data_IF_616330016304
#
_entry.id   IF_616330016304
#
_cell.length_a   1.000
_cell.length_b   1.000
_cell.length_c   1.000
_cell.angle_alpha   90.00
_cell.angle_beta   90.00
_cell.angle_gamma   90.00
#
_symmetry.space_group_name_H-M   'P 1'
#
loop_
_entity.id
_entity.type
_entity.pdbx_description
1 polymer ?
#
# COMPACT_ATOMS: atom_id res chain seq x y z
N UNK A 1 -20.60 29.48 -48.34
CA UNK A 1 -20.88 28.38 -47.24
C UNK A 1 -18.99 27.64 -46.89
N UNK A 2 -18.73 26.92 -48.06
CA UNK A 2 -17.75 25.78 -47.75
C UNK A 2 -16.33 27.25 -46.84
N UNK A 3 -15.76 28.36 -47.17
CA UNK A 3 -15.17 29.39 -46.82
C UNK A 3 -15.17 29.39 -44.66
N UNK A 4 -16.59 28.97 -44.60
CA UNK A 4 -16.89 29.51 -43.13
C UNK A 4 -16.87 28.37 -42.70
N UNK A 5 -17.17 26.71 -43.21
CA UNK A 5 -16.93 25.69 -42.81
C UNK A 5 -15.64 25.13 -42.32
N UNK A 6 -14.87 25.71 -43.52
CA UNK A 6 -13.39 25.42 -43.43
C UNK A 6 -12.83 26.03 -42.26
N UNK A 7 -12.97 27.29 -41.64
CA UNK A 7 -12.82 28.58 -40.66
C UNK A 7 -13.11 27.80 -39.45
N UNK A 8 -14.54 27.34 -39.43
CA UNK A 8 -14.86 26.61 -38.49
C UNK A 8 -14.20 25.22 -37.43
N UNK A 9 -13.79 24.49 -38.85
CA UNK A 9 -13.13 23.14 -38.66
C UNK A 9 -11.54 23.24 -37.90
N UNK A 10 -11.18 24.56 -38.85
CA UNK A 10 -9.43 25.00 -38.26
C UNK A 10 -9.91 25.36 -36.92
N UNK A 11 -10.87 26.08 -36.39
CA UNK A 11 -10.97 26.67 -35.12
C UNK A 11 -11.35 25.38 -34.09
N UNK A 12 -11.97 24.40 -34.50
CA UNK A 12 -12.31 23.63 -33.52
C UNK A 12 -10.77 22.25 -33.38
N UNK A 13 -10.52 22.43 -34.52
CA UNK A 13 -8.85 21.28 -34.40
C UNK A 13 -7.81 22.72 -33.49
N UNK A 14 -8.21 23.86 -33.89
CA UNK A 14 -7.29 24.44 -32.68
C UNK A 14 -7.50 24.52 -31.26
N UNK A 15 -8.73 24.33 -30.89
CA UNK A 15 -9.19 24.33 -29.60
C UNK A 15 -8.82 22.64 -29.35
N UNK A 16 -8.90 21.86 -30.17
CA UNK A 16 -8.70 20.03 -29.54
C UNK A 16 -6.90 20.45 -28.87
N UNK A 17 -6.15 21.26 -29.58
CA UNK A 17 -4.98 21.18 -28.94
C UNK A 17 -4.80 21.84 -27.42
N UNK A 18 -5.52 22.84 -27.41
CA UNK A 18 -5.67 23.31 -25.71
C UNK A 18 -5.95 22.14 -24.94
N UNK A 19 -6.84 21.19 -25.27
CA UNK A 19 -7.06 20.08 -24.31
C UNK A 19 -5.80 18.98 -24.32
N UNK A 20 -4.59 19.36 -23.92
CA UNK A 20 -3.85 18.65 -23.32
C UNK A 20 -3.79 19.19 -22.13
N UNK A 21 -4.43 17.69 -21.27
CA UNK A 21 -4.27 17.90 -19.53
C UNK A 21 -3.30 18.03 -19.10
N UNK A 22 -2.59 19.03 -18.15
CA UNK A 22 -2.14 19.15 -17.84
C UNK A 22 -1.64 17.39 -16.48
N UNK A 23 -1.67 16.53 -16.85
CA UNK A 23 -1.24 15.15 -15.91
C UNK A 23 -0.54 15.78 -14.98
N UNK A 24 -0.68 16.49 -13.96
CA UNK A 24 -0.38 16.90 -12.40
C UNK A 24 -0.08 15.75 -11.90
N UNK A 25 1.51 14.89 -12.36
CA UNK A 25 1.63 13.60 -11.88
C UNK A 25 2.52 13.99 -10.78
N UNK A 26 1.53 13.58 -9.06
CA UNK A 26 2.19 13.99 -8.20
C UNK A 26 3.21 13.00 -8.40
N UNK A 27 4.17 13.32 -6.93
CA UNK A 27 5.56 12.25 -7.07
C UNK A 27 4.45 11.49 -6.24
N UNK A 28 5.17 9.82 -6.93
CA UNK A 28 5.03 8.47 -6.39
C UNK A 28 5.61 8.33 -5.02
N UNK A 29 5.15 7.93 -3.94
CA UNK A 29 5.76 7.48 -2.40
C UNK A 29 5.71 6.06 -2.67
N UNK A 30 7.11 5.63 -2.56
CA UNK A 30 7.46 4.14 -2.20
C UNK A 30 7.93 4.25 -0.95
N UNK A 31 7.39 3.23 0.21
CA UNK A 31 8.01 2.86 1.37
C UNK A 31 8.38 1.60 1.78
N UNK A 32 9.73 1.32 2.30
CA UNK A 32 10.50 0.61 2.61
C UNK A 32 10.56 -0.19 4.26
N UNK A 33 10.20 -1.28 4.30
CA UNK A 33 10.07 -2.07 5.84
C UNK A 33 11.25 -2.76 6.07
N UNK A 34 11.75 -2.25 6.86
CA UNK A 34 12.34 -2.98 6.93
C UNK A 34 12.39 -3.82 8.15
N UNK A 35 13.69 -5.70 8.19
CA UNK A 35 13.37 -6.33 9.21
C UNK A 35 13.52 -5.72 10.52
N UNK A 36 13.77 -6.66 11.92
CA UNK A 36 14.08 -6.67 13.05
C UNK A 36 13.26 -6.80 14.17
N UNK A 37 12.42 -8.15 14.08
CA UNK A 37 11.60 -9.11 15.26
C UNK A 37 10.29 -7.65 15.43
N UNK A 38 10.33 -7.94 16.87
CA UNK A 38 9.69 -7.54 17.76
C UNK A 38 9.95 -5.57 17.52
N UNK A 39 10.86 -5.40 17.31
CA UNK A 39 11.14 -3.66 16.92
C UNK A 39 10.58 -3.08 15.57
N UNK A 40 10.38 -4.22 14.96
CA UNK A 40 9.94 -3.83 13.30
C UNK A 40 8.21 -3.61 13.71
N UNK A 41 7.38 -3.77 14.71
CA UNK A 41 6.04 -3.25 14.69
C UNK A 41 6.18 -1.43 14.96
N UNK A 42 7.02 -0.78 15.05
CA UNK A 42 7.54 0.42 14.76
C UNK A 42 7.08 0.92 13.43
N UNK A 43 6.61 0.26 12.76
CA UNK A 43 6.60 0.18 11.17
C UNK A 43 5.15 0.63 11.25
N UNK A 44 4.62 0.10 11.85
CA UNK A 44 2.37 0.29 11.65
C UNK A 44 2.73 1.90 12.52
N UNK A 45 3.51 2.53 13.53
CA UNK A 45 3.57 4.01 13.84
C UNK A 45 3.90 4.85 12.33
N UNK A 46 4.61 4.35 11.77
CA UNK A 46 5.20 4.76 10.76
C UNK A 46 4.33 5.05 9.51
N UNK A 47 3.72 3.84 9.20
CA UNK A 47 2.45 3.56 8.59
C UNK A 47 0.79 4.77 8.82
N UNK A 48 0.95 4.53 9.97
CA UNK A 48 -0.36 5.29 10.56
C UNK A 48 -0.01 7.02 10.71
N UNK A 49 1.39 7.43 10.74
CA UNK A 49 1.63 8.75 10.31
C UNK A 49 1.73 8.70 8.75
N UNK A 50 2.03 8.35 8.35
CA UNK A 50 1.63 8.45 6.91
C UNK A 50 0.02 8.78 6.14
N UNK A 51 -0.71 8.03 6.90
CA UNK A 51 -2.33 7.47 6.95
C UNK A 51 -2.65 9.08 6.81
N UNK A 52 -2.18 9.36 8.53
CA UNK A 52 -2.76 10.84 8.94
C UNK A 52 -2.44 11.86 8.07
N UNK A 53 -1.27 11.99 7.79
CA UNK A 53 -0.43 12.95 6.65
C UNK A 53 -1.01 12.79 5.60
N UNK A 54 -1.91 11.80 5.19
CA UNK A 54 -2.72 11.56 3.63
C UNK A 54 -1.64 11.76 2.90
N UNK A 55 -0.39 11.24 2.82
CA UNK A 55 0.45 10.63 2.11
C UNK A 55 0.47 9.50 1.62
N UNK A 56 -0.34 9.22 0.15
CA UNK A 56 -0.59 8.11 -0.85
C UNK A 56 0.43 7.26 -0.62
N UNK A 57 0.48 5.73 -0.61
CA UNK A 57 1.60 4.66 -0.59
C UNK A 57 1.67 3.97 -1.82
N UNK A 58 2.36 4.08 -3.11
CA UNK A 58 2.41 3.51 -4.07
C UNK A 58 3.05 2.52 -4.24
N UNK A 59 3.96 2.37 -3.64
CA UNK A 59 4.37 0.96 -3.30
C UNK A 59 4.99 0.58 -2.14
N UNK A 60 4.97 -0.51 -1.75
CA UNK A 60 5.78 -0.86 -0.41
C UNK A 60 6.54 -2.01 -0.90
N UNK A 61 7.87 -1.93 -0.01
CA UNK A 61 8.59 -3.16 0.11
C UNK A 61 9.05 -3.30 1.26
N UNK A 62 9.24 -4.81 1.73
CA UNK A 62 9.53 -5.42 3.06
C UNK A 62 10.01 -6.51 3.18
N UNK A 63 11.55 -6.45 4.40
CA UNK A 63 11.91 -7.95 4.50
C UNK A 63 11.72 -8.07 6.28
N UNK A 64 11.36 -9.59 6.31
CA UNK A 64 11.00 -9.96 7.52
C UNK A 64 9.82 -9.40 8.38
N UNK A 65 9.63 -9.16 9.06
CA UNK A 65 8.66 -8.18 10.12
C UNK A 65 8.34 -7.50 9.10
N UNK A 66 9.10 -6.18 8.57
CA UNK A 66 8.61 -5.50 7.32
C UNK A 66 8.04 -6.07 5.97
N UNK A 67 8.19 -7.41 5.84
CA UNK A 67 7.38 -7.86 5.19
C UNK A 67 6.13 -8.62 5.63
N UNK A 68 5.96 -8.72 6.70
CA UNK A 68 4.59 -8.90 7.11
C UNK A 68 3.57 -8.15 7.44
N UNK A 69 4.38 -6.77 7.71
CA UNK A 69 3.48 -5.57 8.35
C UNK A 69 3.27 -5.20 6.88
N UNK A 70 3.67 -4.88 5.85
CA UNK A 70 3.78 -4.33 4.25
C UNK A 70 3.16 -4.57 3.29
N UNK A 71 3.28 -6.44 3.77
CA UNK A 71 2.07 -7.57 2.86
C UNK A 71 0.52 -7.63 3.60
N UNK A 72 0.57 -7.59 4.66
CA UNK A 72 -0.85 -7.29 5.33
C UNK A 72 -1.53 -6.03 5.24
N UNK A 73 -0.78 -5.19 5.03
CA UNK A 73 -1.07 -3.53 5.17
C UNK A 73 -1.22 -3.60 3.40
N UNK A 74 -0.68 -4.02 2.13
CA UNK A 74 -1.08 -3.83 0.97
C UNK A 74 -2.11 -5.08 0.55
N UNK A 75 -2.37 -5.94 1.41
CA UNK A 75 -3.72 -6.71 1.12
C UNK A 75 -5.03 -6.01 1.33
N UNK A 76 -5.22 -4.75 2.26
CA UNK A 76 -5.87 -3.87 2.52
C UNK A 76 -6.16 -4.65 3.82
N UNK A 77 -5.74 -4.65 4.76
CA UNK A 77 -5.69 -4.81 6.23
C UNK A 77 -5.86 -3.56 6.94
N UNK A 78 -6.68 -2.90 7.35
CA UNK A 78 -6.19 -1.78 8.53
C UNK A 78 -5.21 -1.91 9.48
N UNK A 79 -4.48 -0.59 9.94
CA UNK A 79 -3.54 -0.90 10.77
C UNK A 79 -3.89 -1.59 12.25
N UNK A 80 -5.44 -1.29 12.58
CA UNK A 80 -5.76 -1.23 13.82
C UNK A 80 -6.07 -3.05 13.71
N UNK A 81 -6.32 -3.79 12.50
CA UNK A 81 -6.58 -5.09 12.50
C UNK A 81 -4.85 -5.85 12.76
N UNK A 82 -4.22 -4.94 11.93
CA UNK A 82 -2.89 -5.71 12.02
C UNK A 82 -1.97 -5.66 13.10
N UNK A 83 -2.21 -4.41 13.78
CA UNK A 83 -1.87 -4.60 15.01
C UNK A 83 -2.97 -5.58 16.17
N UNK A 84 -3.96 -5.89 16.09
CA UNK A 84 -4.86 -6.79 16.86
C UNK A 84 -4.08 -8.20 16.61
N UNK A 85 -3.48 -8.44 15.33
CA UNK A 85 -3.18 -10.08 15.25
C UNK A 85 -1.89 -9.71 15.85
N UNK A 86 -0.79 -9.11 15.52
CA UNK A 86 0.35 -8.59 16.59
C UNK A 86 0.43 -9.18 17.95
N UNK A 87 -1.29 -8.83 18.88
CA UNK A 87 -1.58 -8.97 20.08
C UNK A 87 -1.99 -9.96 20.53
N UNK A 88 -2.91 -10.94 19.21
CA UNK A 88 -3.38 -12.01 19.45
C UNK A 88 -2.48 -13.34 19.95
N UNK A 89 -2.83 -14.56 20.74
CA UNK A 89 -2.60 -15.49 20.67
C UNK A 89 -1.92 -16.49 19.75
N UNK A 90 -2.48 -16.44 18.71
CA UNK A 90 -2.40 -17.34 17.12
C UNK A 90 -1.04 -16.45 17.08
N UNK A 91 -1.06 -15.59 17.07
CA UNK A 91 0.66 -14.91 16.59
C UNK A 91 1.55 -14.77 17.28
N UNK A 92 1.34 -14.83 18.64
CA UNK A 92 2.56 -15.70 20.11
C UNK A 92 2.89 -17.44 19.30
N UNK A 93 1.73 -18.12 19.27
CA UNK A 93 2.11 -19.44 18.92
C UNK A 93 3.08 -19.79 17.28
N UNK A 94 2.89 -18.63 16.22
CA UNK A 94 3.57 -19.01 15.05
C UNK A 94 5.14 -18.14 15.72
N UNK A 95 5.28 -17.38 16.11
CA UNK A 95 6.84 -16.51 16.44
C UNK A 95 7.46 -17.45 17.28
N UNK A 96 6.71 -18.49 18.43
CA UNK A 96 7.26 -19.35 19.62
C UNK A 96 7.58 -20.51 18.50
N UNK A 97 7.26 -20.93 17.28
CA UNK A 97 7.04 -22.45 16.85
C UNK A 97 5.91 -23.70 17.71
N UNK A 98 5.21 -23.13 18.72
CA UNK A 98 4.39 -24.15 19.26
C UNK A 98 3.48 -24.39 18.36
N UNK A 99 3.19 -25.65 18.39
CA UNK A 99 2.14 -26.31 17.35
C UNK A 99 0.81 -26.43 18.57
N UNK A 100 -0.11 -26.14 18.97
CA UNK A 100 -1.36 -26.53 19.48
C UNK A 100 -1.02 -28.50 19.67
N UNK A 101 -1.30 -28.66 20.66
CA UNK A 101 -1.44 -30.13 20.99
C UNK A 101 -1.92 -31.00 19.84
N UNK A 102 -2.75 -30.20 19.64
CA UNK A 102 -4.22 -31.17 18.69
C UNK A 102 -3.71 -31.49 17.35
N UNK A 103 -2.32 -30.00 16.74
CA UNK A 103 -1.61 -30.85 15.91
C UNK A 103 -0.79 -31.83 15.81
N UNK A 104 -0.46 -32.41 17.10
CA UNK A 104 1.13 -33.12 17.27
C UNK A 104 0.31 -34.75 16.77
N UNK A 105 -0.43 -34.86 16.35
CA UNK A 105 -0.73 -36.59 16.26
C UNK A 105 0.33 -36.95 15.32
N UNK A 106 0.61 -36.83 14.49
CA UNK A 106 1.15 -37.22 13.42
C UNK A 106 2.28 -37.54 13.28
N UNK A 107 3.79 -37.14 14.21
CA UNK A 107 4.94 -37.31 14.34
C UNK A 107 5.20 -38.42 15.45
N UNK A 108 4.31 -39.29 16.26
CA UNK A 108 4.64 -40.16 16.77
C UNK A 108 5.32 -41.44 16.60
#
# INVERSE_FOLDING_TARGET
MRKKLSFLLMFFLLLCNFVSGQENRRQTVGVVLGGGGARGLAHLGVLRALEEAKIPIDYICGTSMGAIIGGLYASGYSLDEISSLFYSPEFQYWVSGKVENEYTYYFK
#
